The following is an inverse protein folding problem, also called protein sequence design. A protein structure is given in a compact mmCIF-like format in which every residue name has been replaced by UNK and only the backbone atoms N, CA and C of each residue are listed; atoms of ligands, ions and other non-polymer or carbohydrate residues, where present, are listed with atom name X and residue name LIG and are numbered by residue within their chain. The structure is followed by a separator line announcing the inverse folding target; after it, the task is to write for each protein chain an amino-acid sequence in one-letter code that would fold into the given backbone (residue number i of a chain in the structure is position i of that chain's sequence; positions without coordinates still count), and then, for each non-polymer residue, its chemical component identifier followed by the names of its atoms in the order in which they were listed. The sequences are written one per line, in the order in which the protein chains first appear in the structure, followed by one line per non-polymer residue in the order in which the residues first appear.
data_IF_926477487077
#
_entry.id   IF_926477487077
#
_cell.length_a   1.000
_cell.length_b   1.000
_cell.length_c   1.000
_cell.angle_alpha   90.00
_cell.angle_beta   90.00
_cell.angle_gamma   90.00
#
_symmetry.space_group_name_H-M   'P 1'
#
loop_
_entity.id
_entity.type
_entity.pdbx_description
1 polymer ?
#
# COMPACT_ATOMS: atom_id res chain seq x y z
N UNK A 1 14.03 5.29 -16.97
CA UNK A 1 13.64 3.97 -17.10
C UNK A 1 12.62 3.17 -17.04
N UNK A 2 11.51 2.09 -17.72
CA UNK A 2 10.67 1.24 -17.38
C UNK A 2 11.68 0.08 -16.25
N UNK A 3 11.43 0.16 -15.06
CA UNK A 3 12.02 -1.17 -14.24
C UNK A 3 11.19 -2.33 -14.76
N UNK A 4 11.52 -3.43 -15.42
CA UNK A 4 11.07 -4.87 -15.74
C UNK A 4 11.65 -5.87 -15.13
N UNK A 5 11.57 -5.82 -13.98
CA UNK A 5 12.74 -6.40 -13.03
C UNK A 5 12.02 -8.29 -13.02
N UNK A 6 10.84 -8.63 -12.96
CA UNK A 6 10.89 -9.90 -13.26
C UNK A 6 10.85 -10.18 -14.38
N UNK A 7 11.22 -9.43 -15.41
CA UNK A 7 11.64 -9.57 -17.01
C UNK A 7 13.09 -9.72 -16.97
N UNK A 8 14.09 -9.14 -16.17
CA UNK A 8 15.74 -9.53 -15.77
C UNK A 8 15.57 -10.75 -15.07
N UNK A 9 15.23 -11.46 -14.46
CA UNK A 9 15.18 -12.65 -13.86
C UNK A 9 14.78 -14.52 -14.56
N UNK A 10 13.92 -14.03 -16.09
CA UNK A 10 13.80 -14.80 -16.83
C UNK A 10 14.93 -15.75 -17.74
N UNK A 11 14.82 -16.62 -17.93
CA UNK A 11 15.45 -17.65 -18.98
C UNK A 11 15.78 -16.49 -20.19
N UNK A 12 16.81 -16.73 -21.25
CA UNK A 12 16.18 -16.53 -22.55
C UNK A 12 14.97 -16.98 -23.50
N UNK A 13 14.51 -18.14 -23.36
CA UNK A 13 13.34 -18.65 -23.40
C UNK A 13 11.85 -18.26 -23.40
N UNK A 14 11.83 -17.87 -21.81
CA UNK A 14 10.82 -17.13 -21.23
C UNK A 14 10.98 -15.32 -21.45
N UNK A 15 11.96 -14.92 -21.69
CA UNK A 15 12.30 -13.38 -22.22
C UNK A 15 11.65 -13.45 -23.09
N UNK A 16 11.40 -13.84 -24.49
CA UNK A 16 11.50 -14.07 -25.55
C UNK A 16 9.71 -14.83 -25.60
N UNK A 17 9.30 -15.73 -24.75
CA UNK A 17 7.46 -15.55 -24.98
C UNK A 17 7.25 -14.21 -23.85
N UNK A 18 8.10 -13.98 -23.11
CA UNK A 18 6.91 -12.67 -22.33
C UNK A 18 6.99 -11.38 -23.32
N UNK A 19 7.82 -10.98 -24.25
CA UNK A 19 7.88 -10.22 -25.40
C UNK A 19 6.84 -10.49 -26.58
N UNK A 20 6.51 -11.73 -26.40
CA UNK A 20 5.46 -12.12 -27.24
C UNK A 20 4.37 -11.99 -27.25
N UNK A 21 4.31 -12.39 -25.52
CA UNK A 21 2.69 -12.06 -24.96
C UNK A 21 2.35 -10.41 -24.58
N UNK A 22 3.71 -9.58 -24.38
CA UNK A 22 3.22 -8.18 -23.94
C UNK A 22 2.86 -7.64 -25.50
N UNK A 23 3.51 -8.12 -26.67
CA UNK A 23 3.14 -7.36 -28.23
C UNK A 23 2.03 -7.44 -28.23
N UNK A 24 1.26 -8.74 -28.50
CA UNK A 24 0.29 -9.16 -28.50
C UNK A 24 -1.17 -8.39 -27.59
N UNK A 25 -0.68 -8.55 -26.80
CA UNK A 25 -1.57 -7.42 -25.27
C UNK A 25 -1.41 -6.48 -25.85
N UNK A 26 -0.28 -5.36 -25.94
CA UNK A 26 -0.28 -4.18 -26.38
C UNK A 26 -1.22 -4.00 -27.84
N UNK A 27 -0.72 -4.50 -28.71
CA UNK A 27 -1.96 -4.54 -29.87
C UNK A 27 -2.95 -4.88 -29.82
N UNK A 28 -3.67 -5.14 -28.84
CA UNK A 28 -5.18 -5.72 -28.44
C UNK A 28 -5.31 -6.36 -29.16
N UNK A 29 -3.89 -7.41 -29.79
CA UNK A 29 -4.95 -8.63 -30.44
C UNK A 29 -5.71 -9.43 -30.04
N UNK A 30 -7.08 -10.25 -30.75
CA UNK A 30 -7.72 -10.89 -30.28
C UNK A 30 -7.31 -12.27 -29.72
N UNK A 31 -6.04 -12.92 -30.46
CA UNK A 31 -4.99 -14.47 -30.51
C UNK A 31 -4.05 -14.01 -31.40
N UNK A 32 -2.86 -14.61 -30.59
CA UNK A 32 -1.34 -14.31 -31.62
C UNK A 32 -0.68 -15.56 -30.92
N UNK A 33 0.34 -15.97 -32.05
CA UNK A 33 1.08 -17.14 -31.74
C UNK A 33 2.28 -16.60 -30.48
N UNK A 34 2.37 -17.53 -29.70
CA UNK A 34 3.38 -17.68 -29.02
C UNK A 34 4.42 -18.77 -28.86
N UNK A 35 5.96 -19.00 -28.45
CA UNK A 35 6.65 -19.94 -28.55
C UNK A 35 6.09 -20.85 -26.97
N UNK A 36 5.87 -22.36 -27.57
CA UNK A 36 4.93 -22.99 -27.21
C UNK A 36 5.53 -23.23 -25.49
N UNK A 37 5.12 -23.18 -24.32
CA UNK A 37 5.47 -23.60 -23.23
C UNK A 37 4.38 -24.30 -22.46
N UNK A 38 5.05 -25.64 -21.09
CA UNK A 38 3.52 -25.83 -20.43
C UNK A 38 2.66 -24.46 -19.91
N UNK A 39 1.72 -25.45 -19.79
CA UNK A 39 0.34 -23.68 -19.32
C UNK A 39 0.91 -23.17 -17.69
N UNK A 40 1.71 -23.69 -17.03
CA UNK A 40 2.20 -23.18 -15.92
C UNK A 40 3.05 -22.32 -15.94
N UNK A 41 3.94 -22.30 -16.70
CA UNK A 41 4.73 -21.47 -17.18
C UNK A 41 4.62 -19.56 -17.87
N UNK A 42 3.46 -20.66 -19.12
CA UNK A 42 2.92 -19.04 -19.21
C UNK A 42 1.61 -18.38 -18.25
N UNK A 43 1.57 -19.25 -17.16
CA UNK A 43 0.55 -18.74 -15.81
C UNK A 43 1.35 -17.62 -15.24
N UNK A 44 2.40 -18.83 -15.08
CA UNK A 44 3.69 -17.86 -14.01
C UNK A 44 3.91 -16.34 -15.06
N UNK A 45 4.71 -16.34 -16.23
CA UNK A 45 5.06 -15.54 -17.25
C UNK A 45 4.09 -14.13 -17.40
N UNK A 46 2.53 -14.46 -17.64
CA UNK A 46 1.50 -13.47 -17.75
C UNK A 46 1.16 -12.85 -15.88
N UNK A 47 1.66 -13.79 -14.94
CA UNK A 47 1.46 -13.09 -14.09
C UNK A 47 2.70 -12.12 -13.55
N UNK A 48 3.59 -12.36 -13.98
CA UNK A 48 4.62 -11.47 -13.85
C UNK A 48 5.11 -10.05 -14.35
N UNK A 49 4.49 -10.38 -15.69
CA UNK A 49 4.62 -9.64 -16.63
C UNK A 49 3.61 -8.67 -16.01
N UNK A 50 2.11 -8.71 -15.72
CA UNK A 50 1.39 -7.76 -15.30
C UNK A 50 1.90 -6.99 -14.07
N UNK A 51 3.23 -7.67 -13.14
CA UNK A 51 3.47 -6.59 -12.24
C UNK A 51 4.56 -5.82 -12.49
N UNK A 52 5.24 -6.23 -13.67
CA UNK A 52 6.22 -5.39 -14.35
C UNK A 52 5.28 -4.16 -15.37
N UNK A 53 4.05 -4.69 -15.91
CA UNK A 53 3.23 -3.87 -16.62
C UNK A 53 1.79 -3.05 -16.05
N UNK A 54 1.63 -2.93 -14.96
CA UNK A 54 0.46 -2.00 -14.20
C UNK A 54 -0.66 -1.75 -15.50
N UNK A 55 -0.03 -1.22 -16.65
CA UNK A 55 -0.68 -0.49 -17.62
C UNK A 55 -1.44 -1.57 -18.71
N UNK A 56 -1.26 -2.36 -18.63
CA UNK A 56 -2.53 -3.82 -19.15
C UNK A 56 -3.27 -4.58 -17.91
N UNK A 57 -4.02 -3.23 -18.04
CA UNK A 57 -5.72 -3.41 -16.58
C UNK A 57 -6.38 -4.42 -17.76
N UNK A 58 -6.59 -4.53 -18.83
CA UNK A 58 -7.50 -4.81 -19.18
C UNK A 58 -7.83 -6.41 -19.42
N UNK A 59 -6.49 -7.11 -19.10
CA UNK A 59 -6.71 -8.37 -19.56
C UNK A 59 -6.85 -9.60 -18.22
N UNK A 60 -8.24 -9.83 -18.27
CA UNK A 60 -8.29 -10.90 -16.61
C UNK A 60 -7.90 -12.35 -16.78
N UNK A 61 -7.93 -12.77 -18.15
CA UNK A 61 -7.63 -14.33 -18.18
C UNK A 61 -6.51 -14.42 -19.68
N UNK A 62 -6.18 -15.56 -19.81
CA UNK A 62 -5.84 -15.88 -21.66
C UNK A 62 -6.35 -17.45 -22.02
N UNK A 63 -6.90 -17.69 -22.63
CA UNK A 63 -6.17 -19.05 -23.11
C UNK A 63 -5.31 -19.73 -23.96
N UNK A 64 -4.97 -21.08 -23.94
CA UNK A 64 -4.11 -21.43 -24.98
C UNK A 64 -4.56 -22.77 -25.65
N UNK A 65 -4.07 -22.36 -27.25
CA UNK A 65 -4.25 -23.86 -27.61
C UNK A 65 -3.16 -24.15 -28.37
N UNK A 66 -2.94 -25.30 -28.67
CA UNK A 66 -1.75 -25.74 -29.13
C UNK A 66 -1.63 -27.50 -30.00
N UNK A 67 -1.67 -27.26 -30.97
CA UNK A 67 -1.93 -28.24 -32.08
C UNK A 67 -0.29 -29.47 -31.76
N UNK A 68 -1.12 -30.58 -31.87
CA UNK A 68 -0.30 -31.53 -31.28
C UNK A 68 1.43 -31.52 -32.56
N UNK A 69 2.41 -31.46 -32.14
CA UNK A 69 3.95 -31.10 -32.40
C UNK A 69 4.38 -29.98 -33.02
N UNK A 70 3.33 -28.90 -32.38
CA UNK A 70 3.78 -27.91 -32.72
C UNK A 70 4.77 -27.16 -31.55
N UNK A 71 5.33 -26.49 -32.22
CA UNK A 71 6.56 -25.76 -31.55
C UNK A 71 5.86 -23.98 -31.18
N UNK A 72 4.69 -23.70 -31.58
CA UNK A 72 4.25 -22.84 -30.87
C UNK A 72 2.33 -23.29 -30.46
N UNK A 73 2.13 -22.26 -29.70
CA UNK A 73 0.60 -21.83 -29.24
C UNK A 73 -0.10 -20.78 -29.54
N UNK A 74 -1.06 -21.10 -29.91
CA UNK A 74 -1.92 -19.64 -30.20
C UNK A 74 -2.75 -19.42 -28.77
N UNK A 75 -2.40 -17.85 -28.49
CA UNK A 75 -2.42 -17.92 -27.48
C UNK A 75 -3.77 -16.59 -27.79
N UNK A 76 -5.03 -16.53 -26.63
CA UNK A 76 -6.24 -15.80 -26.63
C UNK A 76 -6.15 -15.15 -25.69
N UNK A 77 -5.90 -14.04 -25.52
CA UNK A 77 -6.30 -13.47 -24.08
C UNK A 77 -7.54 -13.19 -23.85
N UNK A 78 -8.27 -12.79 -22.61
CA UNK A 78 -10.00 -12.55 -22.21
C UNK A 78 -9.91 -10.64 -22.24
N UNK A 79 -9.84 -10.02 -22.85
CA UNK A 79 -10.45 -8.84 -22.50
C UNK A 79 -11.41 -8.02 -22.00
N UNK A 80 -11.69 -7.39 -20.50
CA UNK A 80 -12.38 -7.09 -19.99
C UNK A 80 -13.42 -5.50 -20.23
N UNK A 81 -12.70 -5.51 -21.54
CA UNK A 81 -13.55 -4.32 -22.44
C UNK A 81 -13.45 -4.78 -23.31
N UNK A 82 -13.98 -4.18 -25.22
CA UNK A 82 -13.89 -3.85 -26.13
C UNK A 82 -13.22 -2.52 -26.79
N UNK A 83 -12.08 -2.96 -27.21
CA UNK A 83 -10.53 -2.15 -28.19
C UNK A 83 -11.11 -0.69 -28.39
N UNK A 84 -11.96 -0.12 -28.43
CA UNK A 84 -12.47 1.14 -28.51
C UNK A 84 -12.64 1.75 -27.31
N UNK A 85 -13.09 0.98 -26.34
CA UNK A 85 -13.35 1.03 -24.63
C UNK A 85 -11.73 1.42 -23.73
N UNK A 86 -10.32 0.14 -24.20
CA UNK A 86 -9.51 -0.11 -23.87
C UNK A 86 -8.90 1.25 -24.23
N UNK A 87 -9.06 1.58 -25.31
CA UNK A 87 -7.61 2.52 -26.14
C UNK A 87 -8.67 4.10 -25.32
N UNK A 88 -9.51 4.42 -24.94
CA UNK A 88 -10.34 5.23 -24.10
C UNK A 88 -9.89 5.21 -22.35
N UNK A 89 -9.60 3.93 -22.31
CA UNK A 89 -9.16 3.98 -20.32
C UNK A 89 -7.69 4.39 -20.51
N UNK A 90 -6.86 3.96 -21.45
CA UNK A 90 -5.61 4.24 -21.32
C UNK A 90 -5.22 5.99 -21.87
N UNK A 91 -5.97 6.28 -22.82
CA UNK A 91 -5.79 8.06 -22.36
C UNK A 91 -6.22 9.13 -21.14
N UNK A 92 -7.01 8.43 -20.91
CA UNK A 92 -7.70 8.96 -19.78
C UNK A 92 -6.77 8.62 -18.45
N UNK A 93 -6.75 7.41 -18.49
CA UNK A 93 -5.61 6.95 -17.04
C UNK A 93 -4.04 7.48 -17.95
N UNK A 94 -3.90 7.87 -18.75
CA UNK A 94 -2.22 8.34 -19.00
C UNK A 94 -2.44 9.87 -18.45
N UNK A 95 -3.15 10.61 -19.05
CA UNK A 95 -3.98 12.15 -19.12
C UNK A 95 -3.27 12.42 -17.68
N UNK A 96 -4.14 11.56 -16.79
CA UNK A 96 -4.57 11.56 -14.86
C UNK A 96 -3.42 11.28 -14.34
N UNK A 97 -2.70 10.37 -14.74
CA UNK A 97 -1.55 9.87 -14.14
C UNK A 97 -0.30 11.43 -14.17
N UNK A 98 -0.35 11.49 -15.80
CA UNK A 98 0.93 13.16 -16.21
C UNK A 98 0.28 14.25 -15.15
N UNK A 99 -1.16 14.41 -15.17
CA UNK A 99 -1.52 15.39 -14.63
C UNK A 99 -1.30 15.09 -12.60
N UNK A 100 -1.30 14.01 -12.30
CA UNK A 100 -0.70 13.71 -10.81
C UNK A 100 0.20 14.19 -10.39
N UNK A 101 0.98 13.36 -11.44
CA UNK A 101 2.69 13.16 -11.12
C UNK A 101 3.40 14.85 -11.31
N UNK A 102 2.45 15.29 -11.84
CA UNK A 102 3.36 16.58 -12.83
C UNK A 102 4.10 17.69 -11.51
N UNK A 103 3.52 18.18 -10.01
CA UNK A 103 3.87 18.85 -9.12
C UNK A 103 4.95 17.51 -8.96
N UNK A 104 5.24 16.58 -8.81
CA UNK A 104 5.81 15.56 -8.08
C UNK A 104 7.36 16.21 -9.03
N UNK A 105 7.54 16.27 -10.25
CA UNK A 105 8.87 15.84 -10.79
C UNK A 105 10.30 16.43 -10.42
N UNK A 106 9.54 17.54 -10.32
CA UNK A 106 10.95 18.96 -9.31
C UNK A 106 11.24 18.07 -8.17
N UNK A 107 10.86 17.31 -7.56
CA UNK A 107 11.39 16.84 -5.92
C UNK A 107 12.38 15.61 -5.96
N UNK A 108 12.73 16.11 -4.98
CA UNK A 108 13.83 14.98 -4.67
C UNK A 108 13.14 13.48 -4.45
N UNK A 109 14.14 12.20 -4.80
CA UNK A 109 13.40 11.05 -4.62
C UNK A 109 12.34 10.85 -3.22
N UNK A 110 13.18 10.46 -1.95
CA UNK A 110 12.37 11.13 -0.58
C UNK A 110 11.36 11.54 -1.17
N UNK A 111 11.00 12.99 -1.16
CA UNK A 111 9.60 13.92 -1.28
C UNK A 111 8.56 13.04 -2.22
N UNK A 112 9.08 12.89 -3.53
CA UNK A 112 8.37 11.96 -4.52
C UNK A 112 7.80 10.84 -4.05
N UNK A 113 8.59 9.86 -2.78
CA UNK A 113 7.93 8.71 -2.78
C UNK A 113 6.81 8.90 -1.11
N UNK A 114 6.94 10.44 -0.76
CA UNK A 114 5.96 10.87 0.57
C UNK A 114 4.87 11.23 -0.25
N UNK A 115 4.91 12.05 -1.57
CA UNK A 115 3.76 12.82 -2.15
C UNK A 115 3.03 11.16 -2.95
N UNK A 116 3.58 10.70 -3.34
CA UNK A 116 2.73 9.40 -3.71
C UNK A 116 2.30 8.31 -3.07
N UNK A 117 3.04 8.14 -1.64
CA UNK A 117 1.98 7.64 -0.26
C UNK A 117 1.13 8.29 0.04
N UNK A 118 1.00 9.74 0.21
CA UNK A 118 -0.10 10.50 0.72
C UNK A 118 -1.50 10.60 -0.40
N UNK A 119 -0.85 10.53 -1.50
CA UNK A 119 -1.60 10.37 -2.40
C UNK A 119 -2.58 9.16 -2.28
N UNK A 120 -2.54 8.53 -2.41
CA UNK A 120 -3.08 6.55 -1.76
C UNK A 120 -3.82 6.89 -0.71
N UNK A 121 -3.09 7.30 0.07
CA UNK A 121 -4.00 7.46 1.67
C UNK A 121 -4.68 8.31 1.87
N UNK A 122 -4.75 9.50 1.30
CA UNK A 122 -5.70 11.05 0.82
C UNK A 122 -6.98 10.30 0.03
N UNK A 123 -6.60 9.92 -1.27
CA UNK A 123 -7.46 9.58 -2.56
C UNK A 123 -7.70 8.50 -2.57
N UNK A 124 -7.50 7.32 -2.26
CA UNK A 124 -8.53 6.09 -2.49
C UNK A 124 -8.90 5.57 -1.25
N UNK A 125 -9.98 4.92 -1.34
CA UNK A 125 -10.76 4.35 -0.55
C UNK A 125 -10.29 2.89 -0.63
N UNK A 126 -9.67 2.13 0.65
CA UNK A 126 -9.82 0.96 0.09
C UNK A 126 -11.06 0.09 0.48
N UNK A 127 -11.10 -0.88 -0.32
CA UNK A 127 -12.66 -1.67 -0.61
C UNK A 127 -12.24 -2.74 -0.57
N UNK A 128 -13.23 -4.00 0.28
CA UNK A 128 -12.82 -4.88 0.23
C UNK A 128 -13.91 -5.64 -0.80
N UNK A 129 -14.64 -4.81 -1.55
CA UNK A 129 -16.03 -5.96 -2.40
C UNK A 129 -15.07 -5.82 -3.66
N UNK A 130 -14.97 -6.91 -3.60
CA UNK A 130 -14.04 -7.72 -4.82
C UNK A 130 -14.72 -7.75 -6.44
N UNK A 131 -14.57 -6.60 -6.71
CA UNK A 131 -15.02 -6.31 -8.05
C UNK A 131 -13.90 -6.03 -8.80
N UNK A 132 -13.59 -6.41 -9.83
CA UNK A 132 -12.87 -7.00 -10.72
C UNK A 132 -11.31 -6.02 -11.39
N UNK A 133 -12.26 -4.77 -11.18
CA UNK A 133 -11.39 -3.62 -11.78
C UNK A 133 -10.78 -2.86 -10.51
N UNK A 134 -11.03 -3.39 -9.05
CA UNK A 134 -10.11 -2.97 -8.01
C UNK A 134 -8.74 -3.72 -7.65
N UNK A 135 -8.60 -4.35 -8.52
CA UNK A 135 -6.80 -5.15 -8.38
C UNK A 135 -6.21 -4.43 -9.85
N UNK A 136 -7.04 -3.73 -10.15
CA UNK A 136 -6.20 -2.87 -11.63
C UNK A 136 -5.62 -0.85 -11.13
N UNK A 137 -5.36 -0.64 -12.17
CA UNK A 137 -4.94 0.90 -12.10
C UNK A 137 -6.47 1.90 -12.11
N UNK A 138 -7.19 1.09 -12.54
CA UNK A 138 -8.62 1.89 -13.19
C UNK A 138 -9.32 1.76 -11.79
N UNK A 139 -9.12 1.34 -10.83
CA UNK A 139 -9.84 1.09 -9.56
C UNK A 139 -9.54 2.86 -8.98
N UNK A 140 -8.45 2.48 -7.99
CA UNK A 140 -7.47 3.72 -7.65
C UNK A 140 -7.38 5.27 -8.53
N UNK A 141 -7.29 4.71 -9.83
CA UNK A 141 -6.65 6.24 -10.26
C UNK A 141 -8.07 6.85 -11.36
N UNK A 142 -9.32 5.80 -11.31
CA UNK A 142 -11.15 6.55 -12.10
C UNK A 142 -12.01 6.28 -10.88
N UNK A 143 -11.71 5.46 -10.15
CA UNK A 143 -12.87 5.59 -9.02
C UNK A 143 -12.35 6.08 -7.95
N UNK A 144 -11.33 6.38 -7.20
CA UNK A 144 -10.91 6.31 -6.39
C UNK A 144 -10.93 4.89 -4.98
N UNK A 145 -10.80 4.20 -5.56
CA UNK A 145 -11.32 2.62 -4.61
C UNK A 145 -10.58 1.69 -5.51
N UNK A 146 -9.90 0.97 -4.30
CA UNK A 146 -8.62 -0.08 -4.77
C UNK A 146 -8.61 -1.69 -3.15
N UNK A 147 -8.06 -2.69 -3.60
CA UNK A 147 -7.50 -3.49 -3.19
C UNK A 147 -5.63 -3.43 -3.44
N UNK A 148 -4.94 -3.83 -2.18
CA UNK A 148 -4.32 -4.03 -2.23
C UNK A 148 -2.97 -4.28 -3.89
N UNK A 149 -3.45 -5.10 -4.65
CA UNK A 149 -3.09 -5.56 -5.49
C UNK A 149 -2.83 -3.96 -6.82
N UNK A 150 -4.32 -3.27 -6.77
CA UNK A 150 -4.62 -2.31 -7.74
C UNK A 150 -3.67 -0.98 -7.05
N UNK A 151 -3.78 -0.72 -5.96
CA UNK A 151 -2.77 -0.10 -5.19
C UNK A 151 -1.59 -0.22 -5.13
N UNK A 152 -0.93 -0.97 -5.36
CA UNK A 152 0.59 -1.57 -5.66
C UNK A 152 0.89 -0.69 -6.71
N UNK A 153 0.02 -1.60 -8.04
CA UNK A 153 0.21 -1.28 -9.57
C UNK A 153 0.12 0.14 -9.43
N UNK A 154 -0.47 1.22 -8.81
CA UNK A 154 -0.72 2.33 -8.89
C UNK A 154 0.28 3.40 -8.75
N UNK A 155 1.08 2.84 -7.33
CA UNK A 155 2.43 3.43 -6.80
C UNK A 155 3.55 2.63 -8.06
N UNK A 156 3.64 1.69 -8.49
CA UNK A 156 4.65 1.32 -9.69
C UNK A 156 3.97 2.21 -10.89
N UNK A 157 3.10 2.95 -11.09
CA UNK A 157 3.07 3.53 -12.33
C UNK A 157 3.00 5.03 -12.67
N UNK A 158 3.28 5.35 -11.13
CA UNK A 158 3.65 6.55 -10.46
C UNK A 158 5.29 6.66 -10.96
N UNK A 159 5.75 5.89 -9.98
CA UNK A 159 7.33 5.59 -9.78
C UNK A 159 7.58 5.03 -11.01
N UNK A 160 7.41 4.25 -12.11
CA UNK A 160 7.71 4.32 -13.24
C UNK A 160 8.09 5.91 -14.16
N UNK A 161 6.79 6.66 -13.92
CA UNK A 161 7.06 7.94 -14.65
C UNK A 161 8.35 9.01 -13.90
N UNK A 162 8.28 8.91 -12.55
CA UNK A 162 9.06 9.65 -11.88
C UNK A 162 10.52 9.28 -11.94
N UNK A 163 10.49 7.69 -12.25
CA UNK A 163 12.08 7.86 -12.57
C UNK A 163 12.72 7.01 -10.92
N UNK A 164 11.38 6.36 -10.36
CA UNK A 164 11.46 6.10 -8.95
C UNK A 164 11.50 4.49 -9.46
N UNK A 165 12.81 3.17 -8.78
CA UNK A 165 12.54 1.56 -8.88
C UNK A 165 11.99 1.52 -8.55
N UNK A 166 10.85 0.47 -8.64
CA UNK A 166 10.02 0.25 -7.90
C UNK A 166 9.32 -1.32 -8.48
N UNK A 167 9.20 -2.05 -7.67
CA UNK A 167 8.78 -3.58 -7.33
C UNK A 167 7.31 -3.96 -6.25
N UNK A 168 6.12 -4.75 -7.46
CA UNK A 168 5.26 -5.19 -6.70
C UNK A 168 5.75 -6.40 -5.59
N UNK A 169 5.73 -6.51 -4.79
CA UNK A 169 5.79 -7.79 -4.11
C UNK A 169 4.69 -8.74 -4.00
N UNK A 170 4.28 -9.87 -3.83
CA UNK A 170 3.59 -10.57 -3.78
C UNK A 170 3.83 -11.54 -2.62
N UNK A 171 2.28 -11.97 -1.60
CA UNK A 171 2.66 -13.61 -1.12
C UNK A 171 1.42 -14.22 -1.01
N UNK A 172 1.50 -15.29 -0.33
CA UNK A 172 0.32 -16.42 -0.74
C UNK A 172 -0.71 -16.06 0.12
N UNK A 173 -2.08 -16.46 0.07
CA UNK A 173 -2.44 -16.75 0.96
C UNK A 173 -2.60 -17.70 2.07
N UNK A 174 -2.14 -17.79 3.33
CA UNK A 174 -2.34 -18.58 4.40
C UNK A 174 -3.33 -18.80 5.29
N UNK A 175 -4.86 -19.49 4.76
CA UNK A 175 -6.04 -19.26 6.08
C UNK A 175 -5.75 -20.17 7.05
N UNK A 176 -5.18 -20.99 7.12
CA UNK A 176 -4.52 -22.07 8.03
C UNK A 176 -4.16 -21.34 9.22
N UNK A 177 -3.38 -19.99 9.26
CA UNK A 177 -2.84 -19.08 9.93
C UNK A 177 -3.18 -17.85 9.94
N UNK A 178 -4.22 -17.84 9.82
CA UNK A 178 -5.29 -16.94 9.85
C UNK A 178 -5.24 -15.15 8.75
N UNK A 179 -4.71 -15.86 7.61
CA UNK A 179 -4.88 -14.91 6.43
C UNK A 179 -5.19 -15.27 5.52
N UNK A 180 -6.63 -15.23 4.72
CA UNK A 180 -6.95 -15.98 3.75
C UNK A 180 -7.04 -15.25 2.89
N UNK A 181 -5.96 -14.70 2.22
CA UNK A 181 -5.85 -14.08 1.27
C UNK A 181 -4.56 -13.75 0.65
N UNK A 182 -4.42 -13.41 -0.69
CA UNK A 182 -3.17 -12.72 -0.79
C UNK A 182 -2.73 -11.49 -0.79
N UNK A 183 -1.27 -11.10 -0.61
CA UNK A 183 -1.21 -10.01 -0.37
C UNK A 183 -0.12 -9.21 -1.06
N UNK A 184 -0.66 -7.54 -1.74
CA UNK A 184 0.28 -7.20 -2.60
C UNK A 184 1.11 -5.92 -2.00
N UNK A 185 2.05 -5.40 -2.15
CA UNK A 185 2.90 -4.12 -1.61
C UNK A 185 3.83 -3.73 -2.51
N UNK A 186 4.96 -3.02 -2.03
CA UNK A 186 5.88 -2.40 -3.01
C UNK A 186 7.14 -2.28 -2.43
N UNK A 187 7.84 -2.75 -3.21
CA UNK A 187 9.32 -2.56 -2.65
C UNK A 187 10.12 -1.64 -3.86
N UNK A 188 10.59 -0.22 -3.29
CA UNK A 188 10.98 0.85 -3.79
C UNK A 188 11.93 1.20 -3.95
N UNK A 189 12.51 2.10 -4.33
CA UNK A 189 14.38 2.51 -4.17
C UNK A 189 14.40 3.99 -4.21
N UNK A 190 13.82 5.15 -3.68
CA UNK A 190 13.42 6.83 -3.79
C UNK A 190 15.00 7.38 -4.39
N UNK A 191 16.05 6.55 -3.23
CA UNK A 191 17.41 7.00 -3.38
C UNK A 191 18.31 5.68 -4.12
N UNK A 192 19.07 5.36 -3.04
CA UNK A 192 20.24 4.70 -3.31
C UNK A 192 20.06 3.11 -2.84
N UNK A 193 19.04 2.68 -1.98
CA UNK A 193 18.68 1.75 -1.09
C UNK A 193 17.24 1.42 -1.29
N UNK A 194 16.89 0.30 -1.32
CA UNK A 194 15.25 -0.68 -1.29
C UNK A 194 14.81 -0.19 -0.10
N UNK A 195 13.72 -0.29 -0.19
CA UNK A 195 12.80 -0.26 1.14
C UNK A 195 11.53 -1.13 1.14
N UNK A 196 10.50 -1.46 1.92
CA UNK A 196 9.47 -1.81 1.75
C UNK A 196 8.02 -0.69 1.67
N UNK A 197 7.53 -0.89 1.41
CA UNK A 197 6.16 -0.17 1.21
C UNK A 197 5.39 -0.69 1.54
N UNK A 198 4.30 -0.18 2.17
CA UNK A 198 2.57 -0.97 2.26
C UNK A 198 1.82 0.27 2.47
N UNK A 199 1.68 1.47 1.17
CA UNK A 199 0.23 1.90 1.57
C UNK A 199 -1.04 1.50 1.53
N UNK A 200 -1.27 0.21 1.51
CA UNK A 200 -2.85 -0.44 1.80
C UNK A 200 -3.05 -0.16 3.34
N UNK A 201 -1.78 -0.90 4.18
CA UNK A 201 -1.78 -0.85 5.23
C UNK A 201 -2.05 0.37 5.93
N UNK A 202 -0.75 1.61 5.55
CA UNK A 202 -0.91 2.92 5.69
C UNK A 202 -2.26 3.45 5.96
N UNK A 203 -2.82 3.32 4.22
CA UNK A 203 -4.19 3.95 4.15
C UNK A 203 -5.33 3.40 4.69
N UNK A 204 -5.20 1.73 5.68
CA UNK A 204 -6.60 1.45 6.58
C UNK A 204 -6.65 1.82 7.50
N UNK A 205 -5.69 2.58 7.98
CA UNK A 205 -5.41 2.89 9.04
C UNK A 205 -5.62 4.67 9.52
N UNK A 206 -5.10 5.44 8.32
CA UNK A 206 -4.88 6.96 8.42
C UNK A 206 -6.50 7.01 8.13
N UNK A 207 -6.75 8.54 8.80
CA UNK A 207 -8.00 9.15 8.64
C UNK A 207 -8.09 10.61 7.85
N UNK A 208 -9.11 11.16 7.61
CA UNK A 208 -9.34 12.34 6.89
C UNK A 208 -8.60 13.56 7.79
N UNK A 209 -8.17 13.60 9.04
CA UNK A 209 -7.15 14.03 9.90
C UNK A 209 -6.12 14.04 10.07
N UNK A 210 -5.64 12.60 9.25
CA UNK A 210 -3.83 12.16 9.66
C UNK A 210 -3.75 10.76 8.68
N UNK A 211 -2.75 11.37 8.12
CA UNK A 211 -2.16 10.26 7.13
C UNK A 211 -1.32 9.68 8.62
N UNK A 212 -1.22 8.42 8.32
CA UNK A 212 0.00 7.20 9.25
C UNK A 212 0.80 6.45 7.85
N UNK A 213 2.32 6.51 8.40
CA UNK A 213 3.42 6.34 7.77
C UNK A 213 3.91 4.75 8.19
N UNK A 214 2.93 3.93 9.19
CA UNK A 214 3.65 2.99 9.77
C UNK A 214 4.63 2.03 8.55
N UNK A 215 4.06 2.15 7.78
CA UNK A 215 4.54 0.88 6.99
C UNK A 215 5.36 1.45 5.94
N UNK A 216 5.43 2.69 5.79
CA UNK A 216 6.79 3.44 5.06
C UNK A 216 8.32 3.56 5.32
N UNK A 217 8.98 2.79 3.83
CA UNK A 217 10.30 2.63 4.01
C UNK A 217 10.45 1.56 5.25
N UNK A 218 10.22 0.78 5.55
CA UNK A 218 10.39 -0.59 6.48
C UNK A 218 11.47 -1.55 5.43
N UNK A 219 12.20 -2.10 6.73
CA UNK A 219 13.63 -3.24 6.26
C UNK A 219 12.46 -4.45 6.46
N UNK A 220 13.33 -5.60 5.88
CA UNK A 220 12.78 -6.85 6.17
C UNK A 220 12.01 -7.39 6.83
N UNK A 221 13.01 -6.82 8.14
CA UNK A 221 13.03 -7.15 9.63
C UNK A 221 11.56 -6.61 10.05
N UNK A 222 11.10 -5.54 9.73
CA UNK A 222 10.03 -4.90 10.26
C UNK A 222 8.96 -5.56 9.27
N UNK A 223 8.89 -5.40 8.32
CA UNK A 223 7.57 -5.98 7.21
C UNK A 223 7.26 -7.07 7.41
N UNK A 224 8.16 -8.08 7.78
CA UNK A 224 7.98 -9.69 7.74
C UNK A 224 7.29 -10.16 9.32
N UNK A 225 7.56 -9.41 10.36
CA UNK A 225 6.31 -9.23 11.06
C UNK A 225 4.81 -9.49 11.08
N UNK A 226 4.32 -8.72 10.16
CA UNK A 226 3.30 -9.02 9.69
C UNK A 226 2.67 -9.52 8.64
N UNK A 227 3.78 -9.24 7.68
CA UNK A 227 3.94 -9.80 5.98
C UNK A 227 4.06 -11.13 6.08
N UNK A 228 3.51 -12.10 5.29
CA UNK A 228 4.00 -13.31 5.20
C UNK A 228 5.13 -13.40 3.74
N UNK A 229 6.38 -14.80 3.83
CA UNK A 229 7.52 -14.79 2.64
C UNK A 229 6.55 -14.40 1.33
N UNK A 230 7.47 -13.52 0.41
CA UNK A 230 7.12 -13.29 -1.28
C UNK A 230 7.02 -14.63 -1.64
N UNK A 231 6.56 -15.13 -2.85
CA UNK A 231 6.36 -15.52 -3.66
C UNK A 231 7.76 -15.59 -4.68
N UNK A 232 8.06 -14.17 -5.01
CA UNK A 232 9.44 -14.25 -6.30
C UNK A 232 10.45 -13.72 -5.20
N UNK A 233 12.07 -13.88 -5.79
CA UNK A 233 12.80 -13.35 -5.43
C UNK A 233 13.12 -12.00 -5.39
N UNK A 234 13.35 -10.98 -4.60
CA UNK A 234 13.13 -9.97 -4.32
C UNK A 234 14.38 -9.28 -3.83
N UNK A 235 15.02 -8.20 -3.91
CA UNK A 235 16.02 -7.55 -3.65
C UNK A 235 15.86 -7.07 -1.70
N UNK A 236 16.88 -7.21 -0.99
CA UNK A 236 16.94 -6.73 0.23
C UNK A 236 16.59 -5.55 0.51
N UNK A 237 15.78 -5.20 1.64
CA UNK A 237 15.49 -4.18 2.33
C UNK A 237 16.22 -4.29 3.56
N UNK A 238 17.31 -4.14 3.86
CA UNK A 238 18.50 -4.28 4.67
C UNK A 238 18.53 -3.19 5.81
N UNK A 239 18.20 -2.24 5.03
CA UNK A 239 18.42 -0.96 6.47
C UNK A 239 17.40 -0.08 6.83
N UNK A 240 16.57 -0.22 8.23
CA UNK A 240 15.84 0.28 9.08
C UNK A 240 15.84 1.82 9.70
N UNK A 241 16.41 2.44 8.94
CA UNK A 241 17.18 3.45 9.79
C UNK A 241 16.65 4.41 9.24
N UNK A 242 15.94 4.70 7.87
CA UNK A 242 15.19 5.37 7.10
C UNK A 242 13.34 4.90 7.03
N UNK A 243 13.55 4.19 8.46
CA UNK A 243 11.94 3.98 8.60
C UNK A 243 11.41 5.78 8.72
N UNK A 244 10.56 6.17 8.74
CA UNK A 244 9.19 7.54 8.43
C UNK A 244 9.81 8.47 9.93
N UNK A 245 9.28 7.46 10.90
CA UNK A 245 9.35 7.84 12.13
C UNK A 245 10.53 8.03 12.69
N UNK A 246 11.78 7.32 12.13
CA UNK A 246 13.16 7.73 12.54
C UNK A 246 13.89 9.08 12.07
N UNK A 247 13.56 9.43 10.80
CA UNK A 247 14.07 10.53 9.59
C UNK A 247 12.81 11.86 10.36
N UNK A 248 11.86 11.60 10.57
CA UNK A 248 10.83 12.76 11.47
C UNK A 248 11.45 12.74 12.60
N UNK A 249 12.55 12.21 12.99
CA UNK A 249 12.55 12.69 14.99
C UNK A 249 11.03 12.25 15.41
N UNK A 250 10.21 11.28 15.89
CA UNK A 250 9.48 10.83 15.97
C UNK A 250 9.66 9.63 16.79
N UNK A 251 10.71 8.95 16.85
CA UNK A 251 10.60 7.55 17.59
C UNK A 251 12.13 7.83 18.72
N UNK A 252 11.39 6.82 19.62
CA UNK A 252 11.71 7.43 20.89
C UNK A 252 12.43 5.71 21.59
N UNK A 253 13.22 6.00 22.56
CA UNK A 253 14.05 4.47 22.94
C UNK A 253 13.14 5.06 24.59
N UNK A 254 12.89 6.33 25.48
CA UNK A 254 13.10 6.86 26.37
C UNK A 254 11.42 7.01 27.03
N UNK A 255 10.98 6.34 28.14
CA UNK A 255 9.55 6.61 28.38
C UNK A 255 9.60 8.35 28.73
N UNK A 256 10.55 8.80 29.30
CA UNK A 256 10.10 9.99 29.61
C UNK A 256 10.24 10.94 28.70
N UNK A 257 10.84 10.65 27.20
CA UNK A 257 11.08 11.63 25.90
C UNK A 257 9.24 11.27 25.74
N UNK A 258 8.72 10.05 25.92
CA UNK A 258 6.99 9.82 25.32
C UNK A 258 6.53 10.74 25.91
N UNK A 259 6.80 10.61 27.06
CA UNK A 259 5.44 11.56 28.27
C UNK A 259 5.93 12.84 27.82
N UNK A 260 7.00 13.98 27.77
CA UNK A 260 7.45 14.63 27.34
C UNK A 260 6.58 15.12 26.29
N UNK A 261 6.42 14.63 25.20
CA UNK A 261 5.91 14.95 24.00
C UNK A 261 4.61 14.77 23.77
N UNK A 262 4.30 13.87 24.46
CA UNK A 262 2.77 14.06 25.22
C UNK A 262 2.20 14.68 25.66
N UNK A 263 2.96 15.85 26.80
CA UNK A 263 1.89 16.78 27.58
C UNK A 263 2.61 18.21 26.65
N UNK A 264 3.39 18.10 25.89
CA UNK A 264 3.52 19.11 25.06
C UNK A 264 2.34 19.28 24.17
N UNK A 265 2.12 17.77 23.26
CA UNK A 265 1.08 17.78 22.43
C UNK A 265 -0.49 17.89 23.15
N UNK A 266 -0.68 18.20 24.39
CA UNK A 266 -2.01 18.00 25.21
C UNK A 266 -2.02 19.81 25.31
N UNK A 267 -0.29 20.66 25.51
CA UNK A 267 -0.87 21.92 26.24
C UNK A 267 -1.46 22.31 24.92
N UNK A 268 -0.68 22.07 23.80
CA UNK A 268 -1.02 22.78 22.37
C UNK A 268 -2.45 22.59 21.93
N UNK A 269 -2.84 21.30 22.67
CA UNK A 269 -3.95 20.80 22.29
C UNK A 269 -4.13 20.26 20.72
N UNK A 270 -3.19 20.20 20.31
CA UNK A 270 -2.95 18.80 18.95
C UNK A 270 -3.96 17.79 19.02
N UNK A 271 -4.97 17.60 17.77
CA UNK A 271 -5.84 17.10 17.99
C UNK A 271 -5.46 15.06 17.62
N UNK A 272 -4.19 15.50 17.06
CA UNK A 272 -3.67 14.27 17.32
C UNK A 272 -1.61 14.28 16.91
N UNK A 273 -1.44 12.98 17.72
CA UNK A 273 0.40 13.18 18.09
C UNK A 273 0.81 11.49 17.65
N UNK A 274 1.14 11.24 16.27
CA UNK A 274 1.61 9.92 16.31
C UNK A 274 3.25 9.65 16.42
N UNK A 275 3.64 8.53 17.25
CA UNK A 275 5.01 8.35 17.41
C UNK A 275 5.17 7.15 17.27
N UNK A 276 6.61 6.46 16.66
CA UNK A 276 7.08 5.36 17.13
C UNK A 276 7.90 5.16 18.39
N UNK A 277 7.66 3.90 19.40
CA UNK A 277 8.32 3.34 20.45
C UNK A 277 9.36 2.58 19.70
N UNK A 278 10.35 2.43 20.36
CA UNK A 278 11.77 1.95 19.89
C UNK A 278 12.46 1.49 21.00
N UNK A 279 12.19 1.81 22.26
CA UNK A 279 12.78 1.78 23.35
C UNK A 279 12.87 0.04 23.89
N UNK A 280 11.85 -1.03 23.68
CA UNK A 280 11.95 -2.20 23.59
C UNK A 280 10.65 -2.84 22.85
N UNK A 281 10.12 -3.99 23.04
CA UNK A 281 8.90 -4.81 22.97
C UNK A 281 7.81 -3.71 23.57
N UNK A 282 6.65 -3.21 22.80
CA UNK A 282 5.85 -2.37 23.16
C UNK A 282 4.97 -3.40 23.71
N UNK A 283 4.78 -4.02 25.05
CA UNK A 283 3.90 -4.44 25.75
C UNK A 283 2.56 -3.50 26.19
N UNK A 284 1.74 -3.96 27.05
CA UNK A 284 0.72 -4.06 27.96
C UNK A 284 0.96 -3.59 29.07
N UNK A 285 2.17 -3.50 29.97
CA UNK A 285 2.60 -2.48 30.72
C UNK A 285 2.75 -1.08 30.32
N UNK A 286 3.44 -1.18 29.52
CA UNK A 286 4.11 0.56 28.62
C UNK A 286 2.84 1.11 28.43
N UNK A 287 2.01 0.20 27.39
CA UNK A 287 0.11 1.02 26.87
C UNK A 287 0.01 1.32 28.36
N UNK A 288 -0.33 0.07 28.81
CA UNK A 288 -1.14 1.07 30.49
C UNK A 288 -0.47 2.08 31.41
N UNK A 289 1.02 2.41 31.59
CA UNK A 289 1.59 3.29 31.83
C UNK A 289 1.07 4.19 30.87
N UNK A 290 1.38 4.42 29.72
CA UNK A 290 1.10 5.42 28.50
C UNK A 290 -0.20 5.85 28.96
N UNK A 291 -1.18 5.53 29.07
CA UNK A 291 -2.42 5.18 29.16
C UNK A 291 -3.01 6.05 29.86
N UNK A 292 -2.34 5.60 31.23
CA UNK A 292 -2.81 6.19 32.53
C UNK A 292 -2.40 8.00 32.62
N UNK A 293 -1.08 7.80 32.35
CA UNK A 293 -0.38 9.12 32.28
C UNK A 293 -0.87 9.57 31.35
N UNK A 294 -1.73 9.59 30.18
CA UNK A 294 -2.23 10.62 29.22
C UNK A 294 -3.33 10.90 29.62
N UNK A 295 -4.26 10.37 30.49
CA UNK A 295 -5.34 10.56 30.46
C UNK A 295 -5.12 12.00 31.77
N UNK A 296 -4.33 11.20 32.81
CA UNK A 296 -4.22 12.29 33.91
C UNK A 296 -3.99 13.86 33.13
N UNK A 297 -2.60 13.79 32.58
CA UNK A 297 -1.80 14.98 31.69
C UNK A 297 -3.65 15.86 30.97
N UNK A 298 -4.47 14.87 30.42
CA UNK A 298 -5.71 15.69 29.64
C UNK A 298 -6.91 15.74 30.95
N UNK A 299 -6.99 15.28 31.42
CA UNK A 299 -7.97 15.66 32.39
C UNK A 299 -7.55 16.49 33.29
N UNK A 300 -6.03 17.14 33.16
CA UNK A 300 -5.73 18.58 33.54
C UNK A 300 -6.34 19.93 33.18
N UNK A 301 -6.34 19.67 31.65
CA UNK A 301 -6.79 20.46 30.56
C UNK A 301 -8.61 20.49 29.70
N UNK A 302 -9.11 19.68 30.67
CA UNK A 302 -10.66 19.08 30.58
C UNK A 302 -11.14 18.73 29.23
N UNK A 303 -9.44 17.78 28.49
CA UNK A 303 -9.50 17.21 27.26
C UNK A 303 -9.80 15.12 27.49
N UNK A 304 -10.28 14.84 26.72
CA UNK A 304 -10.34 13.34 26.84
C UNK A 304 -9.08 13.09 25.62
N UNK A 305 -8.06 11.66 26.39
CA UNK A 305 -7.31 11.41 25.50
C UNK A 305 -7.66 9.65 24.89
N UNK A 306 -7.19 9.08 23.64
CA UNK A 306 -6.71 7.73 23.87
C UNK A 306 -5.95 7.73 22.66
N UNK A 307 -5.54 6.11 22.34
CA UNK A 307 -4.64 5.62 21.98
C UNK A 307 -4.74 4.89 20.36
N UNK A 308 -4.84 4.96 19.09
CA UNK A 308 -4.52 4.24 18.15
C UNK A 308 -3.24 3.57 17.79
N UNK A 309 -3.23 1.84 18.25
CA UNK A 309 -1.97 1.47 18.36
C UNK A 309 -1.83 0.53 16.84
N UNK A 310 -0.47 0.59 16.42
CA UNK A 310 -0.37 -0.19 16.14
C UNK A 310 0.82 -0.96 16.69
N UNK A 311 0.48 -2.31 16.94
CA UNK A 311 1.70 -2.86 17.74
C UNK A 311 2.78 -3.75 17.17
N UNK A 312 2.53 -4.43 15.72
CA UNK A 312 3.66 -5.05 14.88
C UNK A 312 4.97 -3.51 14.50
N UNK A 313 4.37 -2.85 14.14
CA UNK A 313 5.50 -1.49 14.03
C UNK A 313 5.86 -0.66 15.11
N UNK A 314 5.22 -0.55 16.08
CA UNK A 314 5.04 -0.15 17.73
C UNK A 314 5.00 1.23 17.33
N UNK A 315 3.67 1.46 16.65
CA UNK A 315 3.37 2.78 16.60
C UNK A 315 2.30 3.55 17.57
N UNK A 316 2.29 4.45 18.12
CA UNK A 316 0.96 4.79 19.29
C UNK A 316 0.48 6.35 17.84
N UNK A 317 -1.04 6.53 18.12
CA UNK A 317 -1.48 7.78 17.96
C UNK A 317 -2.31 8.27 18.69
N UNK A 318 -1.66 9.00 19.22
CA UNK A 318 -2.54 9.90 20.39
C UNK A 318 -3.80 10.31 19.63
N UNK A 319 -4.94 10.54 20.13
CA UNK A 319 -6.31 11.15 19.58
C UNK A 319 -6.73 12.18 20.86
N UNK A 320 -6.76 13.46 20.47
CA UNK A 320 -7.56 14.22 21.78
C UNK A 320 -8.61 14.93 21.61
N UNK A 321 -9.48 14.93 22.04
CA UNK A 321 -10.60 15.65 22.18
C UNK A 321 -11.42 16.55 23.03
N UNK A 322 -12.28 17.52 22.95
CA UNK A 322 -12.67 18.11 24.58
C UNK A 322 -13.48 16.84 25.21
N UNK A 323 -13.16 17.15 26.60
CA UNK A 323 -14.61 16.25 27.12
C UNK A 323 -16.01 16.99 26.83
N UNK A 324 -16.80 16.13 25.53
CA UNK A 324 -18.71 16.49 26.08
C UNK A 324 -18.99 16.62 27.25
N UNK A 325 -19.39 17.87 27.93
CA UNK A 325 -19.99 17.63 29.21
C UNK A 325 -21.15 16.55 29.31
N UNK A 326 -21.30 15.48 29.86
CA UNK A 326 -22.06 14.90 30.35
C UNK A 326 -23.55 15.72 30.09
N UNK A 327 -24.87 15.42 29.79
CA UNK A 327 -25.56 16.17 29.32
C UNK A 327 -26.45 15.89 30.94
N UNK A 328 -26.14 16.67 31.96
CA UNK A 328 -27.05 16.54 33.02
C UNK A 328 -28.09 16.62 33.23
N UNK A 329 -28.23 15.54 32.88
CA UNK A 329 -30.30 14.83 32.79
C UNK A 329 -30.61 15.97 34.12
N UNK A 330 -31.33 16.84 34.09
CA UNK A 330 -31.64 17.08 35.34
C UNK A 330 -33.19 16.55 35.89
N UNK A 331 -33.16 16.18 36.84
CA UNK A 331 -33.74 14.92 37.54
C UNK A 331 -35.06 16.16 37.64
N UNK A 332 -36.40 16.21 37.66
CA UNK A 332 -37.53 17.37 38.47
C UNK A 332 -38.35 16.12 38.37
N UNK A 333 -37.90 15.93 40.18
CA UNK A 333 -38.44 15.05 40.65
C UNK A 333 -39.69 16.24 41.44
N UNK A 334 -40.57 16.24 41.00
CA UNK A 334 -41.92 16.80 41.95
C UNK A 334 -43.01 17.54 40.83
N UNK A 335 -44.03 16.56 40.70
CA UNK A 335 -45.63 16.97 40.93
C UNK A 335 -46.24 16.03 39.94
N UNK A 336 -46.52 14.84 40.62
CA UNK A 336 -48.40 14.23 40.79
C UNK A 336 -48.51 15.07 42.04
N UNK A 337 -50.12 15.40 42.28
CA UNK A 337 -50.98 14.70 41.91
C UNK A 337 -52.05 15.61 41.07
N UNK A 338 -52.92 15.53 40.50
CA UNK A 338 -53.99 14.35 40.63
C UNK A 338 -54.21 13.55 39.36
#
# INVERSE_FOLDING_TARGET
MKSEYYYSQMTRLQQSVYRQIYDGMTQLSPSFSVTALPMAELSDLWFRLRLDHPMIFYVTSFRCRKTAGADTALFEPEYMFEKKKILEHQKNLEARITRLIRPMQSLSGPEKAIAIHDFICSQVTYDKLKKGYSHEIIGPLQQGIGVCEGIAKTIKCFCDRLGIDCIIAICEADPERGNPYRHAWNIWKPEKTWYQLDATFDNSISCTEEIRYDYMNLSDRMIFRDHRPVIYPLPACLDGDHFYYREKKLSFTKMEDVKNRIRQAIRKKKPRYTFHWRGGYLNREILQELATFTQAAADEKGLQAGFHVNYTQGILSLRLEEKKAEAIFSIDEDSMPE
#
